data_IF_053906773922
#
_entry.id   IF_053906773922
#
_cell.length_a   1.000
_cell.length_b   1.000
_cell.length_c   1.000
_cell.angle_alpha   90.00
_cell.angle_beta   90.00
_cell.angle_gamma   90.00
#
_symmetry.space_group_name_H-M   'P 1'
#
loop_
_entity.id
_entity.type
_entity.pdbx_description
1 polymer ?
#
# COMPACT_ATOMS: atom_id res chain seq x y z
N UNK A 1 -20.38 21.48 12.79
CA UNK A 1 -19.30 20.31 12.51
C UNK A 1 -18.27 20.86 12.86
N UNK A 2 -17.37 19.64 13.34
CA UNK A 2 -16.29 19.58 14.62
C UNK A 2 -15.49 19.41 12.84
N UNK A 3 -14.32 19.93 13.26
CA UNK A 3 -13.05 20.15 12.20
C UNK A 3 -11.86 19.09 13.04
N UNK A 4 -11.28 18.31 12.01
CA UNK A 4 -10.36 17.16 12.65
C UNK A 4 -8.86 17.02 12.29
N UNK A 5 -8.52 17.06 12.92
CA UNK A 5 -6.71 16.98 12.19
C UNK A 5 -6.52 15.23 11.69
N UNK A 6 -5.43 14.85 10.98
CA UNK A 6 -5.00 13.72 10.31
C UNK A 6 -5.12 12.58 11.71
N UNK A 7 -4.55 12.74 13.09
CA UNK A 7 -4.90 12.07 13.92
C UNK A 7 -5.91 11.99 14.22
N UNK A 8 -7.53 12.61 14.42
CA UNK A 8 -8.43 12.62 14.67
C UNK A 8 -9.25 12.13 13.72
N UNK A 9 -8.80 12.02 12.84
CA UNK A 9 -9.88 11.89 11.21
C UNK A 9 -9.44 10.14 11.13
N UNK A 10 -8.05 9.67 11.44
CA UNK A 10 -7.26 8.27 11.39
C UNK A 10 -8.15 7.48 12.95
N UNK A 11 -8.38 8.05 13.68
CA UNK A 11 -9.07 7.57 14.58
C UNK A 11 -10.61 7.56 15.00
N UNK A 12 -11.02 8.01 14.26
CA UNK A 12 -12.29 8.19 13.92
C UNK A 12 -13.12 7.01 12.99
N UNK A 13 -12.37 7.35 11.63
CA UNK A 13 -12.34 6.31 10.78
C UNK A 13 -12.16 4.89 10.89
N UNK A 14 -11.09 4.48 12.01
CA UNK A 14 -10.57 3.54 12.18
C UNK A 14 -10.13 2.70 13.49
N UNK A 15 -10.96 3.65 14.23
CA UNK A 15 -10.55 3.19 16.12
C UNK A 15 -9.11 2.82 16.18
N UNK A 16 -8.43 3.04 15.56
CA UNK A 16 -6.71 3.29 15.53
C UNK A 16 -6.02 5.04 16.13
N UNK A 17 -5.53 4.55 17.55
CA UNK A 17 -4.74 6.10 18.44
C UNK A 17 -3.41 5.78 17.99
N UNK A 18 -3.18 7.18 17.75
CA UNK A 18 -1.35 7.15 17.23
C UNK A 18 -1.10 6.68 15.92
N UNK A 19 -1.30 5.66 15.36
CA UNK A 19 -1.04 4.90 14.04
C UNK A 19 0.05 6.15 13.16
N UNK A 20 1.14 5.61 13.10
CA UNK A 20 2.06 6.60 12.14
C UNK A 20 1.82 6.67 11.03
N UNK A 21 2.13 5.28 10.76
CA UNK A 21 1.86 4.55 8.80
C UNK A 21 0.68 5.18 8.33
N UNK A 22 -0.34 5.23 8.64
CA UNK A 22 -1.85 6.06 8.60
C UNK A 22 -1.89 7.35 8.15
N UNK A 23 -1.11 7.95 9.21
CA UNK A 23 -0.77 9.39 9.79
C UNK A 23 -0.40 9.64 8.40
N UNK A 24 0.59 9.31 8.29
CA UNK A 24 1.66 9.90 7.10
C UNK A 24 0.88 9.48 5.14
N UNK A 25 0.35 8.84 5.21
CA UNK A 25 -0.62 8.50 4.01
C UNK A 25 -1.81 9.27 4.06
N UNK A 26 -2.18 9.69 5.11
CA UNK A 26 -3.11 10.74 5.54
C UNK A 26 -2.63 12.30 4.71
N UNK A 27 -1.80 12.59 5.60
CA UNK A 27 -1.10 13.53 5.13
C UNK A 27 -0.44 13.84 3.76
N UNK A 28 -0.48 12.38 3.11
CA UNK A 28 0.80 12.27 1.59
C UNK A 28 -0.98 12.63 0.68
N UNK A 29 -2.12 12.17 0.91
CA UNK A 29 -3.03 12.56 0.64
C UNK A 29 -3.49 14.19 0.44
N UNK A 30 -3.40 14.70 1.86
CA UNK A 30 -3.62 15.72 1.70
C UNK A 30 -2.45 16.84 1.12
N UNK A 31 -1.15 16.49 0.83
CA UNK A 31 -0.61 17.35 -0.33
C UNK A 31 -0.30 17.18 -1.10
N UNK A 32 -1.21 16.13 -1.64
CA UNK A 32 -0.98 15.64 -3.35
C UNK A 32 -2.63 16.56 -3.64
N UNK A 33 -3.09 17.03 -2.86
CA UNK A 33 -5.36 16.86 -3.09
C UNK A 33 -5.61 16.12 -3.73
N UNK A 34 -5.75 14.82 -3.17
CA UNK A 34 -6.62 13.45 -3.00
C UNK A 34 -7.97 14.28 -2.76
N UNK A 35 -8.20 14.53 -1.23
CA UNK A 35 -8.87 15.34 -0.96
C UNK A 35 -9.16 17.28 -1.13
N UNK A 36 -9.49 17.51 -2.06
CA UNK A 36 -10.15 18.68 -2.67
C UNK A 36 -10.23 19.90 -1.22
N UNK A 37 -9.58 21.11 -1.85
CA UNK A 37 -8.95 22.34 -0.75
C UNK A 37 -10.14 22.76 -0.34
N UNK A 38 -11.57 22.59 -0.62
CA UNK A 38 -12.25 23.13 -0.62
C UNK A 38 -12.92 22.18 1.08
N UNK A 39 -12.69 21.24 0.70
CA UNK A 39 -12.92 20.65 2.12
C UNK A 39 -11.31 20.59 2.94
N UNK A 40 -11.02 21.31 2.92
CA UNK A 40 -9.82 21.38 4.33
C UNK A 40 -9.37 22.58 5.03
N UNK A 41 -9.12 23.23 6.12
CA UNK A 41 -9.47 24.82 6.35
C UNK A 41 -7.61 24.52 7.13
N UNK A 42 -7.05 25.59 6.45
CA UNK A 42 -5.44 25.70 7.09
C UNK A 42 -5.70 26.61 8.17
N UNK A 43 -5.13 26.17 9.19
CA UNK A 43 -4.80 27.28 10.74
C UNK A 43 -3.26 27.46 10.57
N UNK A 44 -3.35 28.18 11.07
CA UNK A 44 -1.47 29.32 10.95
C UNK A 44 -1.25 29.77 9.44
N UNK A 45 -0.25 30.07 9.80
CA UNK A 45 0.71 30.66 8.81
C UNK A 45 2.12 29.46 8.34
N UNK A 46 1.71 29.02 6.93
CA UNK A 46 2.87 28.78 6.16
C UNK A 46 4.59 29.21 6.10
N UNK A 47 5.46 28.68 7.00
CA UNK A 47 6.39 29.40 6.82
C UNK A 47 7.94 28.45 6.99
N UNK A 48 7.90 28.33 5.13
CA UNK A 48 9.78 27.40 5.33
C UNK A 48 10.48 27.70 5.59
N UNK A 49 11.01 29.33 5.57
CA UNK A 49 12.16 29.32 6.43
C UNK A 49 11.92 29.00 7.77
N UNK A 50 10.86 29.29 8.72
CA UNK A 50 10.98 29.01 9.77
C UNK A 50 10.46 27.28 10.63
N UNK A 51 10.46 27.07 9.40
CA UNK A 51 10.28 25.64 9.67
C UNK A 51 8.67 25.08 10.08
N UNK A 52 8.04 25.86 9.78
CA UNK A 52 6.37 26.21 10.48
C UNK A 52 5.57 25.89 9.12
N UNK A 53 5.05 24.39 10.01
CA UNK A 53 3.93 24.16 8.52
C UNK A 53 1.95 24.73 9.27
N UNK A 54 1.51 24.99 8.53
CA UNK A 54 -0.15 24.86 8.84
C UNK A 54 -0.24 24.03 8.91
N UNK A 55 -1.44 24.00 9.78
CA UNK A 55 -1.97 22.62 10.23
C UNK A 55 -3.39 22.50 9.32
N UNK A 56 -3.46 21.54 8.97
CA UNK A 56 -4.51 20.91 7.99
C UNK A 56 -5.58 20.41 8.82
N UNK A 57 -6.86 21.03 8.82
CA UNK A 57 -7.95 20.26 9.47
C UNK A 57 -8.95 20.00 8.18
N UNK A 58 -9.58 18.86 8.20
CA UNK A 58 -10.50 17.92 7.97
C UNK A 58 -12.33 18.66 7.94
N UNK A 59 -12.99 18.64 7.03
CA UNK A 59 -14.32 18.85 7.59
C UNK A 59 -14.91 17.48 7.04
N UNK A 60 -15.81 17.53 8.21
CA UNK A 60 -16.69 15.96 8.02
C UNK A 60 -16.86 15.40 6.17
N UNK A 61 -17.70 16.16 5.29
CA UNK A 61 -16.79 15.55 4.34
C UNK A 61 -16.14 15.25 3.43
N UNK A 62 -15.28 15.70 3.98
CA UNK A 62 -13.33 14.96 3.57
C UNK A 62 -13.53 13.57 4.40
N UNK A 63 -13.91 12.99 5.59
CA UNK A 63 -13.67 11.87 6.02
C UNK A 63 -13.99 10.64 5.24
N UNK A 64 -14.88 11.05 4.14
CA UNK A 64 -15.44 9.76 3.68
C UNK A 64 -13.92 9.54 2.29
N UNK A 65 -14.04 10.90 1.77
CA UNK A 65 -13.06 11.05 0.48
C UNK A 65 -11.24 10.27 0.97
N UNK A 66 -10.94 10.69 2.16
CA UNK A 66 -10.09 10.13 2.74
C UNK A 66 -10.14 8.85 3.36
N UNK A 67 -11.45 8.04 3.59
CA UNK A 67 -11.27 6.52 3.80
C UNK A 67 -11.21 5.72 2.78
N UNK A 68 -11.90 6.50 1.61
CA UNK A 68 -11.47 5.94 -0.06
C UNK A 68 -10.53 6.20 -0.35
N UNK A 69 -9.73 6.85 -0.35
CA UNK A 69 -8.35 7.32 -0.21
C UNK A 69 -7.20 6.05 -0.01
N UNK A 70 -7.64 5.58 1.76
CA UNK A 70 -6.40 5.20 2.82
C UNK A 70 -7.51 3.45 1.77
N UNK A 71 -8.28 3.01 1.82
CA UNK A 71 -8.91 2.06 1.13
C UNK A 71 -7.90 1.34 -0.31
N UNK A 72 -7.88 2.32 -0.97
CA UNK A 72 -7.04 2.42 -1.95
C UNK A 72 -6.04 2.75 -2.23
N UNK A 73 -5.03 2.88 -0.73
CA UNK A 73 -3.75 3.17 -0.52
C UNK A 73 -3.51 1.26 -0.08
N UNK A 74 -4.16 0.95 0.35
CA UNK A 74 -4.09 -0.60 -0.16
C UNK A 74 -3.68 -1.68 -1.02
N UNK A 75 -3.84 -0.83 -2.13
CA UNK A 75 -3.80 -1.91 -3.66
C UNK A 75 -2.51 -0.71 -3.99
N UNK A 76 -2.86 0.39 -3.87
CA UNK A 76 -1.86 1.60 -4.50
C UNK A 76 -0.99 2.45 -3.67
N UNK A 77 0.26 2.21 -3.79
CA UNK A 77 0.93 2.76 -2.81
C UNK A 77 1.69 4.65 -3.51
N UNK A 78 0.99 4.81 -4.62
CA UNK A 78 1.27 5.83 -5.42
C UNK A 78 0.09 6.82 -4.54
N UNK A 79 0.06 8.15 -3.96
CA UNK A 79 -0.64 9.47 -3.81
C UNK A 79 -1.32 9.66 -5.02
N UNK A 80 -0.55 9.77 -6.42
CA UNK A 80 -0.71 10.56 -7.52
C UNK A 80 -1.64 9.45 -8.33
N UNK A 81 -1.57 8.09 -8.06
CA UNK A 81 -1.98 7.19 -9.01
C UNK A 81 -3.59 7.22 -8.31
N UNK A 82 -4.10 7.03 -7.04
CA UNK A 82 -4.95 7.30 -6.21
C UNK A 82 -5.80 8.43 -6.86
N UNK A 83 -5.02 9.88 -6.79
CA UNK A 83 -5.38 11.30 -7.21
C UNK A 83 -5.93 10.50 -8.63
N UNK A 84 -5.65 9.72 -9.91
CA UNK A 84 -5.86 9.70 -10.63
C UNK A 84 -7.49 9.22 -10.82
N UNK A 85 -7.35 8.02 -10.08
CA UNK A 85 -8.59 7.29 -9.76
C UNK A 85 -9.86 8.00 -9.26
N UNK A 86 -9.76 8.81 -8.81
CA UNK A 86 -10.48 9.81 -8.08
C UNK A 86 -11.34 10.96 -9.10
N UNK A 87 -10.46 11.13 -10.41
CA UNK A 87 -10.41 12.24 -11.06
C UNK A 87 -10.78 11.95 -12.70
N UNK A 88 -10.57 10.48 -12.62
CA UNK A 88 -10.46 10.13 -14.34
C UNK A 88 -11.07 8.58 -14.61
N UNK A 89 -12.26 8.50 -15.03
CA UNK A 89 -13.18 7.26 -14.77
C UNK A 89 -12.59 6.04 -15.60
N UNK A 90 -11.88 6.58 -16.54
CA UNK A 90 -11.35 5.50 -17.54
C UNK A 90 -10.00 4.41 -17.19
N UNK A 91 -9.49 5.69 -16.35
CA UNK A 91 -7.84 5.37 -14.86
C UNK A 91 -8.73 4.45 -14.10
N UNK A 92 -9.63 4.87 -13.13
CA UNK A 92 -10.48 4.01 -12.31
C UNK A 92 -10.97 2.95 -12.51
N UNK A 93 -11.55 2.69 -13.64
CA UNK A 93 -12.48 1.29 -14.56
C UNK A 93 -10.81 0.00 -14.82
N UNK A 94 -9.76 1.01 -15.31
CA UNK A 94 -8.73 -0.26 -15.71
C UNK A 94 -7.77 -0.53 -14.26
N UNK A 95 -8.17 0.85 -13.52
CA UNK A 95 -7.24 -0.10 -11.80
C UNK A 95 -8.62 -1.00 -11.19
N UNK A 96 -9.44 -0.79 -11.33
CA UNK A 96 -10.68 -2.16 -10.64
C UNK A 96 -10.20 -3.31 -11.52
N UNK A 97 -9.82 -3.32 -12.44
CA UNK A 97 -8.87 -4.81 -12.66
C UNK A 97 -8.44 -5.49 -11.81
N UNK A 98 -7.15 -4.36 -11.89
CA UNK A 98 -6.18 -4.64 -10.65
C UNK A 98 -6.70 -4.80 -9.44
N UNK A 99 -7.50 -4.24 -9.08
CA UNK A 99 -7.81 -4.55 -7.77
C UNK A 99 -9.27 -6.03 -7.49
N UNK A 100 -9.37 -6.15 -8.81
CA UNK A 100 -10.24 -7.93 -8.58
C UNK A 100 -8.99 -9.04 -9.04
N UNK A 101 -7.84 -8.39 -9.79
CA UNK A 101 -6.83 -9.74 -9.57
C UNK A 101 -6.50 -10.01 -8.17
N UNK A 102 -6.37 -8.85 -7.31
CA UNK A 102 -5.54 -8.31 -6.31
C UNK A 102 -6.45 -9.68 -5.64
N UNK A 103 -7.59 -9.21 -5.57
CA UNK A 103 -8.73 -9.91 -4.60
C UNK A 103 -8.86 -11.28 -4.57
N UNK A 104 -9.01 -11.62 -6.13
CA UNK A 104 -9.26 -13.00 -6.66
C UNK A 104 -8.16 -13.87 -6.05
N UNK A 105 -6.69 -12.96 -6.32
CA UNK A 105 -5.95 -14.01 -5.46
C UNK A 105 -5.61 -13.74 -3.74
N UNK A 106 -6.21 -12.80 -3.14
CA UNK A 106 -6.10 -12.46 -1.24
C UNK A 106 -6.56 -13.46 -0.78
N UNK A 107 -8.43 -14.19 -1.86
CA UNK A 107 -8.69 -14.68 -1.34
C UNK A 107 -9.36 -16.24 -1.72
N UNK A 108 -8.04 -16.73 -2.51
CA UNK A 108 -7.88 -17.75 -2.96
C UNK A 108 -8.74 -18.59 -3.91
N UNK A 109 -9.84 -17.25 -4.59
CA UNK A 109 -10.66 -17.67 -5.20
C UNK A 109 -10.19 -17.38 -7.21
N UNK A 110 -11.05 -17.85 -8.57
CA UNK A 110 -10.91 -17.67 -9.82
C UNK A 110 -12.05 -17.14 -10.34
N UNK A 111 -12.95 -16.73 -9.69
CA UNK A 111 -13.73 -15.75 -10.60
C UNK A 111 -14.54 -14.88 -9.01
N UNK A 112 -14.87 -13.93 -9.40
CA UNK A 112 -15.58 -12.97 -8.74
C UNK A 112 -16.99 -12.95 -8.13
N UNK A 113 -17.46 -13.84 -8.60
CA UNK A 113 -18.91 -14.47 -7.90
C UNK A 113 -18.34 -15.26 -6.38
N UNK A 114 -17.23 -15.52 -6.35
CA UNK A 114 -16.84 -16.60 -5.03
C UNK A 114 -16.04 -15.42 -4.04
N UNK A 115 -15.93 -14.14 -4.38
CA UNK A 115 -15.10 -13.50 -3.61
C UNK A 115 -16.23 -12.70 -2.34
N UNK A 116 -15.77 -12.83 -1.51
CA UNK A 116 -16.65 -12.17 -0.06
C UNK A 116 -17.39 -10.79 -0.84
N UNK A 117 -18.89 -10.96 0.23
CA UNK A 117 -19.63 -9.66 -0.21
C UNK A 117 -18.81 -8.43 -0.52
N UNK A 118 -18.16 -7.72 0.95
CA UNK A 118 -17.71 -6.93 0.33
C UNK A 118 -16.57 -6.35 -0.96
N UNK A 119 -15.96 -7.23 -0.94
CA UNK A 119 -15.20 -7.13 -2.33
C UNK A 119 -15.65 -7.07 -3.77
N UNK A 120 -16.85 -7.78 -4.20
CA UNK A 120 -17.86 -7.77 -4.55
C UNK A 120 -18.87 -6.25 -4.72
N UNK A 121 -19.23 -5.58 -4.11
CA UNK A 121 -19.55 -4.28 -3.73
C UNK A 121 -18.52 -3.58 -3.69
N UNK A 122 -17.71 -3.60 -2.90
CA UNK A 122 -15.86 -2.74 -3.40
C UNK A 122 -15.47 -2.33 -5.02
N UNK A 123 -15.77 -3.69 -5.64
CA UNK A 123 -15.62 -3.84 -7.07
C UNK A 123 -16.61 -3.11 -8.06
N UNK A 124 -17.76 -3.35 -7.76
CA UNK A 124 -18.69 -2.75 -8.61
C UNK A 124 -19.12 -1.16 -8.34
N UNK A 125 -18.20 -0.68 -7.24
CA UNK A 125 -18.55 0.75 -7.03
C UNK A 125 -18.00 1.30 -7.55
N UNK A 126 -16.37 1.04 -7.10
CA UNK A 126 -15.30 1.39 -7.91
C UNK A 126 -15.49 1.36 -9.98
N UNK A 127 -15.87 0.36 -10.24
CA UNK A 127 -16.27 0.28 -11.78
C UNK A 127 -17.81 1.13 -11.76
N UNK A 128 -18.25 1.59 -11.40
CA UNK A 128 -19.14 2.50 -11.20
C UNK A 128 -19.06 4.16 -11.29
N UNK A 129 -19.39 4.31 -12.74
CA UNK A 129 -19.21 5.77 -13.19
C UNK A 129 -19.75 6.50 -12.78
N UNK A 130 -21.01 6.68 -12.03
CA UNK A 130 -22.08 7.67 -11.47
C UNK A 130 -21.08 7.49 -10.05
N UNK A 131 -20.63 6.60 -9.58
CA UNK A 131 -20.13 6.73 -7.57
C UNK A 131 -19.47 7.81 -7.79
N UNK A 132 -19.48 8.46 -6.84
CA UNK A 132 -18.29 9.80 -6.11
C UNK A 132 -17.57 9.53 -5.24
N UNK A 133 -16.50 9.03 -5.40
CA UNK A 133 -15.60 8.53 -4.62
C UNK A 133 -15.14 9.39 -3.46
N UNK A 134 -15.58 10.90 -3.90
CA UNK A 134 -15.31 12.41 -2.93
C UNK A 134 -16.44 12.20 -2.03
N UNK A 135 -17.70 12.07 -2.17
CA UNK A 135 -19.27 12.06 -1.11
C UNK A 135 -19.25 10.86 -0.85
N UNK A 136 -19.56 9.67 -1.58
CA UNK A 136 -19.31 8.98 -0.95
C UNK A 136 -18.57 7.76 -0.61
N UNK A 137 -19.30 6.99 0.64
CA UNK A 137 -17.95 5.99 1.23
C UNK A 137 -17.75 3.94 0.35
N UNK A 138 -16.69 4.37 -0.16
CA UNK A 138 -16.67 2.63 -0.76
C UNK A 138 -16.40 1.38 0.78
N UNK A 139 -17.40 0.40 0.35
CA UNK A 139 -17.32 -0.79 0.61
C UNK A 139 -15.79 -1.09 1.30
N UNK A 140 -15.56 -1.61 2.10
CA UNK A 140 -13.90 -1.71 2.59
C UNK A 140 -13.44 -3.28 2.15
N UNK A 141 -13.13 -3.69 1.43
CA UNK A 141 -13.03 -5.55 0.30
C UNK A 141 -12.13 -6.32 1.81
N UNK A 142 -11.92 -5.17 3.01
CA UNK A 142 -10.85 -5.71 4.25
C UNK A 142 -11.46 -6.22 5.18
N UNK A 143 -13.13 -6.49 5.26
CA UNK A 143 -14.02 -6.24 6.26
C UNK A 143 -13.06 -7.16 7.51
N UNK A 144 -12.77 -8.49 7.08
CA UNK A 144 -12.21 -9.54 7.94
C UNK A 144 -10.79 -9.29 8.16
N UNK A 145 -10.18 -8.52 7.86
CA UNK A 145 -8.35 -8.14 7.89
C UNK A 145 -8.11 -6.63 8.48
N UNK A 146 -7.52 -6.49 8.97
CA UNK A 146 -6.94 -5.31 9.15
C UNK A 146 -6.28 -4.37 7.88
N UNK A 147 -6.56 -3.26 7.69
CA UNK A 147 -6.25 -2.74 6.37
C UNK A 147 -4.65 -3.20 6.11
N UNK A 148 -4.36 -3.32 5.30
CA UNK A 148 -3.28 -3.95 4.86
C UNK A 148 -1.88 -3.07 4.95
N UNK A 149 -2.42 -1.67 5.15
CA UNK A 149 -1.18 -0.98 5.56
C UNK A 149 -1.32 -0.29 7.58
N UNK A 150 -2.34 -0.97 8.09
CA UNK A 150 -2.39 -0.94 9.11
C UNK A 150 -1.14 -2.22 10.09
N UNK A 151 -0.80 -3.39 9.32
CA UNK A 151 -0.07 -4.72 10.03
C UNK A 151 0.87 -4.14 9.90
N UNK A 152 1.68 -2.58 8.84
CA UNK A 152 2.66 -2.79 8.50
C UNK A 152 3.94 -1.68 9.35
N UNK A 153 4.68 -2.50 9.84
CA UNK A 153 6.12 -2.12 10.13
C UNK A 153 7.00 -1.58 8.94
N UNK A 154 6.56 -2.05 7.97
CA UNK A 154 7.53 -1.89 6.53
C UNK A 154 6.51 -0.75 5.89
N UNK A 155 6.79 0.37 5.32
CA UNK A 155 6.64 1.11 4.90
C UNK A 155 6.64 0.90 3.45
N UNK A 156 5.32 1.18 3.41
CA UNK A 156 5.05 1.38 1.18
C UNK A 156 4.82 -0.54 0.78
N UNK A 157 4.28 -1.38 1.58
CA UNK A 157 4.31 -2.91 0.50
C UNK A 157 3.19 -3.39 0.55
N UNK A 158 2.17 -3.01 1.89
CA UNK A 158 0.75 -3.51 2.38
C UNK A 158 0.15 -5.24 1.83
N UNK A 159 -0.60 -4.64 0.82
CA UNK A 159 -1.15 -5.56 0.23
C UNK A 159 -0.52 -7.18 -0.67
N UNK A 160 0.45 -6.52 -1.07
CA UNK A 160 1.17 -7.73 -1.76
C UNK A 160 2.06 -8.47 -1.13
N UNK A 161 2.61 -7.87 -0.06
CA UNK A 161 3.44 -8.22 1.33
C UNK A 161 2.24 -9.24 1.88
N UNK A 162 1.20 -8.98 2.51
CA UNK A 162 -0.02 -9.35 3.32
C UNK A 162 -0.65 -10.64 2.12
N UNK A 163 -0.55 -10.48 0.75
CA UNK A 163 -0.91 -11.71 -0.17
C UNK A 163 0.21 -12.65 0.35
N UNK A 164 1.50 -12.09 -0.41
CA UNK A 164 2.89 -13.14 -0.31
C UNK A 164 2.38 -13.90 1.44
N UNK A 165 2.27 -13.19 2.54
CA UNK A 165 2.70 -14.11 3.69
C UNK A 165 1.62 -14.98 3.67
N UNK A 166 0.44 -14.84 3.55
CA UNK A 166 -0.97 -15.63 3.50
C UNK A 166 -1.17 -16.62 2.89
N UNK A 167 -0.33 -16.52 1.53
CA UNK A 167 0.04 -17.86 0.14
C UNK A 167 1.05 -18.35 0.73
N UNK A 168 1.89 -18.53 1.81
CA UNK A 168 3.23 -18.80 1.26
C UNK A 168 3.65 -20.39 0.49
N UNK A 169 2.59 -21.31 1.01
CA UNK A 169 2.32 -22.36 0.22
C UNK A 169 2.60 -22.35 -1.43
N UNK A 170 1.66 -22.06 -1.88
CA UNK A 170 1.44 -21.09 -3.37
C UNK A 170 1.98 -20.39 -4.14
N UNK A 171 2.74 -19.84 -3.17
CA UNK A 171 4.05 -18.89 -4.05
C UNK A 171 5.08 -19.70 -5.02
N UNK A 172 4.80 -18.72 -6.21
CA UNK A 172 6.31 -18.78 -7.51
C UNK A 172 7.37 -18.69 -6.65
N UNK A 173 8.73 -19.06 -7.06
CA UNK A 173 10.36 -19.01 -6.73
C UNK A 173 10.17 -17.47 -6.85
N UNK A 174 10.04 -16.81 -7.75
CA UNK A 174 9.84 -15.17 -7.84
C UNK A 174 9.20 -14.17 -6.56
N UNK A 175 8.27 -14.95 -6.11
CA UNK A 175 6.85 -14.45 -4.99
C UNK A 175 8.03 -15.10 -3.84
N UNK A 176 8.10 -15.85 -3.63
CA UNK A 176 8.90 -16.53 -2.59
C UNK A 176 10.52 -16.10 -2.22
N UNK A 177 11.25 -15.22 -3.19
CA UNK A 177 12.43 -14.38 -3.05
C UNK A 177 12.38 -13.61 -2.64
N UNK A 178 11.34 -12.46 -3.02
CA UNK A 178 10.29 -11.48 -3.03
C UNK A 178 9.99 -11.29 -1.65
N UNK A 179 8.94 -11.89 -1.09
CA UNK A 179 8.78 -12.42 0.14
C UNK A 179 9.81 -12.16 1.64
N UNK A 180 11.13 -13.20 1.16
CA UNK A 180 12.23 -13.36 2.07
C UNK A 180 12.72 -11.73 1.56
N UNK A 181 13.12 -11.40 0.61
CA UNK A 181 13.59 -9.80 0.87
C UNK A 181 12.65 -8.97 1.27
N UNK A 182 11.29 -9.01 1.02
CA UNK A 182 10.70 -7.92 1.73
C UNK A 182 10.75 -8.28 3.71
N UNK A 183 10.58 -9.80 4.06
CA UNK A 183 11.36 -9.64 5.68
C UNK A 183 12.26 -8.95 6.09
N UNK A 184 13.11 -8.99 5.31
CA UNK A 184 15.06 -8.65 5.24
C UNK A 184 15.51 -9.87 5.88
N UNK A 185 14.88 -11.49 5.44
CA UNK A 185 15.68 -12.36 5.48
C UNK A 185 16.82 -12.26 4.24
N UNK A 186 17.60 -11.64 4.27
CA UNK A 186 18.60 -11.81 2.86
C UNK A 186 19.21 -13.02 2.90
N UNK A 187 19.07 -13.96 4.30
CA UNK A 187 19.89 -15.47 4.23
C UNK A 187 19.15 -16.59 3.67
N UNK A 188 17.83 -16.20 3.72
CA UNK A 188 16.77 -16.97 2.97
C UNK A 188 16.40 -16.41 1.61
N UNK A 189 16.18 -15.43 1.35
CA UNK A 189 16.19 -14.56 0.14
C UNK A 189 17.26 -15.12 -0.91
N UNK A 190 18.38 -15.05 -0.68
CA UNK A 190 20.14 -15.22 -1.34
C UNK A 190 19.73 -17.03 -1.57
N UNK A 191 19.39 -17.53 -0.61
CA UNK A 191 19.65 -19.45 -0.92
C UNK A 191 18.65 -19.88 -1.62
N UNK A 192 17.58 -18.72 -1.79
CA UNK A 192 16.64 -19.26 -3.13
C UNK A 192 16.80 -19.00 -4.11
N UNK A 193 17.09 -17.78 -3.93
CA UNK A 193 17.94 -16.96 -5.33
C UNK A 193 18.96 -17.93 -6.41
N UNK A 194 19.84 -18.88 -5.13
CA UNK A 194 20.64 -19.76 -5.61
C UNK A 194 19.95 -21.12 -6.20
N UNK A 195 18.75 -21.32 -5.65
CA UNK A 195 18.11 -22.30 -6.10
C UNK A 195 17.56 -22.36 -7.58
N UNK A 196 16.84 -20.84 -8.21
CA UNK A 196 16.63 -21.00 -9.25
C UNK A 196 17.51 -21.29 -11.09
N UNK A 197 16.69 -21.96 -11.40
CA UNK A 197 17.01 -22.62 -12.76
C UNK A 197 17.55 -21.40 -13.82
N UNK A 198 18.48 -21.92 -14.43
CA UNK A 198 19.13 -20.88 -15.27
C UNK A 198 18.08 -20.19 -16.73
N UNK A 199 17.05 -22.01 -17.42
CA UNK A 199 16.23 -21.39 -17.81
C UNK A 199 15.05 -20.42 -17.54
N UNK A 200 14.73 -20.72 -16.60
CA UNK A 200 13.86 -19.83 -15.88
C UNK A 200 14.25 -18.53 -16.01
N UNK A 201 15.52 -17.81 -15.49
CA UNK A 201 16.22 -16.59 -15.54
C UNK A 201 16.15 -16.10 -17.18
N UNK A 202 15.93 -17.00 -17.98
CA UNK A 202 16.27 -16.55 -19.27
C UNK A 202 14.84 -16.04 -19.63
N UNK A 203 13.55 -16.65 -18.79
CA UNK A 203 12.25 -16.67 -19.23
C UNK A 203 11.60 -15.42 -18.70
N UNK A 204 11.79 -14.88 -17.56
CA UNK A 204 11.34 -14.25 -16.79
C UNK A 204 12.65 -12.73 -16.00
N UNK A 205 12.81 -12.20 -17.11
CA UNK A 205 13.64 -11.03 -16.98
C UNK A 205 13.74 -9.99 -15.23
N UNK A 206 12.23 -10.29 -15.00
CA UNK A 206 12.07 -9.40 -13.35
C UNK A 206 12.40 -10.49 -12.29
N UNK A 207 12.27 -11.78 -12.74
CA UNK A 207 12.85 -12.51 -11.53
C UNK A 207 14.49 -12.61 -11.80
N UNK A 208 15.26 -12.44 -13.03
CA UNK A 208 16.49 -12.47 -13.50
C UNK A 208 17.12 -11.34 -12.29
N UNK A 209 16.57 -9.79 -12.49
CA UNK A 209 16.76 -8.80 -12.07
C UNK A 209 16.90 -8.98 -10.16
N UNK A 210 15.62 -9.77 -9.91
CA UNK A 210 15.71 -9.45 -8.34
C UNK A 210 16.21 -10.62 -7.83
N UNK A 211 16.83 -11.26 -8.77
CA UNK A 211 17.54 -12.28 -7.68
C UNK A 211 19.36 -11.93 -7.81
N UNK A 212 19.55 -10.83 -9.04
CA UNK A 212 20.83 -9.95 -9.33
C UNK A 212 20.59 -9.18 -8.04
N UNK A 213 19.98 -8.61 -7.60
CA UNK A 213 19.70 -7.40 -6.57
C UNK A 213 20.12 -8.10 -5.49
N UNK A 214 19.01 -9.53 -5.26
CA UNK A 214 19.35 -10.02 -3.31
C UNK A 214 20.62 -10.33 -3.36
N UNK A 215 21.23 -11.15 -4.58
CA UNK A 215 22.51 -11.50 -4.78
C UNK A 215 23.68 -10.77 -4.47
N UNK A 216 23.60 -9.38 -4.50
CA UNK A 216 24.38 -8.26 -4.18
C UNK A 216 24.18 -7.69 -3.02
N UNK A 217 23.44 -7.71 -2.76
CA UNK A 217 22.82 -7.00 -1.17
C UNK A 217 23.17 -8.37 -0.10
N UNK A 218 23.16 -9.19 -0.63
CA UNK A 218 23.84 -10.15 0.95
C UNK A 218 25.58 -10.49 0.25
N UNK A 219 26.12 -9.95 -0.68
CA UNK A 219 27.06 -9.53 -0.74
C UNK A 219 27.90 -8.59 0.23
N UNK A 220 27.55 -7.46 -0.10
CA UNK A 220 27.56 -6.50 0.14
C UNK A 220 27.35 -6.86 2.06
N UNK A 221 26.43 -7.66 2.43
CA UNK A 221 26.10 -7.91 4.02
C UNK A 221 27.23 -8.59 4.60
N UNK A 222 27.83 -9.78 3.79
CA UNK A 222 28.64 -10.71 3.71
C UNK A 222 30.29 -9.66 3.81
N UNK A 223 30.37 -9.08 2.82
CA UNK A 223 31.71 -7.53 2.88
C UNK A 223 31.98 -7.25 4.18
N UNK A 224 30.34 -6.53 4.25
CA UNK A 224 30.48 -5.64 5.88
C UNK A 224 31.29 -6.34 6.86
N UNK A 225 30.34 -7.08 7.01
CA UNK A 225 30.65 -8.00 8.25
C UNK A 225 31.58 -8.68 8.11
N UNK A 226 32.59 -8.98 7.17
CA UNK A 226 33.88 -9.58 7.41
C UNK A 226 34.75 -8.23 7.13
N UNK A 227 34.51 -6.97 7.37
CA UNK A 227 35.35 -5.64 7.40
C UNK A 227 35.25 -5.32 9.05
N UNK A 228 34.11 -5.14 9.53
CA UNK A 228 33.86 -5.37 10.87
C UNK A 228 34.72 -5.84 11.74
N UNK A 229 35.17 -7.63 11.25
CA UNK A 229 35.51 -8.54 12.04
C UNK A 229 37.18 -8.47 11.74
N UNK A 230 37.23 -7.30 11.31
CA UNK A 230 38.72 -6.92 11.00
C UNK A 230 39.17 -5.53 11.82
N UNK A 231 38.24 -4.94 12.40
CA UNK A 231 38.59 -4.05 13.11
C UNK A 231 38.82 -4.65 14.80
N UNK A 232 39.76 -3.85 15.41
CA UNK A 232 40.05 -4.32 16.80
C UNK A 232 39.47 -4.14 17.77
N UNK A 233 38.81 -4.59 18.81
CA UNK A 233 38.25 -4.19 19.87
C UNK A 233 38.10 -2.79 20.85
#
# INVERSE_FOLDING_TARGET
MPLRNTNQAVKALFGLENSEPLRLKANAYLRNNVIPPSSVVDEGFSDASMGKRSKKWLKSQALDCLFNALVLDGFFNDPKLVKAIFEDSAKRVTNAALCEEVLLKAQAVTEVMHLSQAAQQFLSQLRDDAFNLRESRLVCPFADQRLPQVDLAMQNTGLLYQLLRSQRLSLSHKEQILLCWLEQDLLAAAQLADQVDLALLQGDMGLAELVQKVRREYQEAQSFNALLNFLPD
#
